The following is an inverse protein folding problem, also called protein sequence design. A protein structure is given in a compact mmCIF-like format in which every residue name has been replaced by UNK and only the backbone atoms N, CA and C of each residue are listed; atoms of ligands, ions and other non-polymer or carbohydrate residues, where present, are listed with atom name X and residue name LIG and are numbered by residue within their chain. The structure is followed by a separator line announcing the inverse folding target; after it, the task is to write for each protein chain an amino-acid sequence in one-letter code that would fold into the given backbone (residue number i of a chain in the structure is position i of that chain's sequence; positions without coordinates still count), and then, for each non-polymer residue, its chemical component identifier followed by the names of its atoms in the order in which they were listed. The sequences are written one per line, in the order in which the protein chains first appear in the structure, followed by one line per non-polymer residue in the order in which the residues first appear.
data_IF_692460206094
#
_entry.id   IF_692460206094
#
_cell.length_a   1.000
_cell.length_b   1.000
_cell.length_c   1.000
_cell.angle_alpha   90.00
_cell.angle_beta   90.00
_cell.angle_gamma   90.00
#
_symmetry.space_group_name_H-M   'P 1'
#
loop_
_entity.id
_entity.type
_entity.pdbx_description
1 polymer ?
#
# COMPACT_ATOMS: atom_id res chain seq x y z
N UNK A 1 13.14 -10.37 4.11
CA UNK A 1 11.86 -10.31 4.06
C UNK A 1 10.61 -11.38 4.11
N UNK A 2 9.60 -10.94 4.91
CA UNK A 2 8.88 -12.34 5.35
C UNK A 2 8.29 -12.92 3.84
N UNK A 3 8.17 -14.38 4.24
CA UNK A 3 8.23 -15.19 2.75
C UNK A 3 6.37 -14.79 2.26
N UNK A 4 6.22 -13.91 1.60
CA UNK A 4 4.73 -13.69 0.98
C UNK A 4 3.72 -15.01 0.46
N UNK A 5 4.32 -16.03 0.51
CA UNK A 5 3.79 -17.37 0.65
C UNK A 5 2.94 -17.60 1.74
N UNK A 6 3.06 -16.72 2.95
CA UNK A 6 2.10 -17.07 3.99
C UNK A 6 0.83 -16.40 4.10
N UNK A 7 0.55 -15.57 3.15
CA UNK A 7 -0.70 -14.26 3.17
C UNK A 7 -1.11 -15.01 2.21
N UNK A 8 -2.37 -16.01 2.20
CA UNK A 8 -3.63 -15.97 1.59
C UNK A 8 -5.06 -15.61 1.24
N UNK A 9 -4.65 -14.39 1.83
CA UNK A 9 -6.21 -13.71 2.27
C UNK A 9 -5.81 -11.97 2.94
N UNK A 10 -6.23 -11.12 2.56
CA UNK A 10 -6.41 -9.87 3.14
C UNK A 10 -6.34 -9.62 4.53
N UNK A 11 -7.29 -10.59 5.79
CA UNK A 11 -7.15 -10.27 6.88
C UNK A 11 -6.24 -11.03 7.23
N UNK A 12 -5.35 -12.05 7.08
CA UNK A 12 -4.20 -12.83 7.47
C UNK A 12 -2.72 -11.74 7.16
N UNK A 13 -3.26 -11.42 6.09
CA UNK A 13 -1.96 -9.51 5.87
C UNK A 13 -2.08 -8.62 6.81
N UNK A 14 -3.24 -8.38 7.47
CA UNK A 14 -3.59 -7.05 8.04
C UNK A 14 -3.05 -7.93 9.50
N UNK A 15 -3.45 -8.85 9.76
CA UNK A 15 -3.11 -9.65 11.14
C UNK A 15 -1.78 -9.34 11.11
N UNK A 16 -0.85 -10.04 10.46
CA UNK A 16 0.60 -9.86 10.79
C UNK A 16 1.07 -8.51 10.53
N UNK A 17 0.55 -7.56 10.09
CA UNK A 17 0.75 -6.31 10.23
C UNK A 17 0.70 -6.10 11.35
N UNK A 18 -0.21 -6.74 12.34
CA UNK A 18 -0.54 -6.35 13.52
C UNK A 18 -1.57 -4.96 13.62
N UNK A 19 -2.33 -4.64 12.38
CA UNK A 19 -3.31 -4.29 12.40
C UNK A 19 -4.98 -4.39 13.34
N UNK A 20 -5.25 -3.34 13.78
CA UNK A 20 -6.78 -3.77 14.25
C UNK A 20 -7.72 -4.48 13.44
N UNK A 21 -8.50 -5.05 14.27
CA UNK A 21 -9.96 -5.57 13.40
C UNK A 21 -11.22 -4.43 13.21
N UNK A 22 -10.99 -3.41 13.37
CA UNK A 22 -11.72 -2.00 13.13
C UNK A 22 -11.87 -1.74 12.06
N UNK A 23 -12.49 -1.03 11.64
CA UNK A 23 -12.17 -0.36 10.25
C UNK A 23 -11.50 0.52 10.15
N UNK A 24 -10.32 0.50 9.10
CA UNK A 24 -8.82 1.01 8.72
C UNK A 24 -9.44 2.40 7.68
N UNK A 25 -8.61 3.41 8.26
CA UNK A 25 -8.79 3.83 6.87
C UNK A 25 -7.42 3.80 6.02
N UNK A 26 -7.58 3.41 4.91
CA UNK A 26 -6.85 2.95 3.85
C UNK A 26 -6.51 3.85 2.22
N UNK A 27 -5.18 4.28 2.53
CA UNK A 27 -5.01 4.88 0.81
C UNK A 27 -4.41 3.95 -0.19
N UNK A 28 -4.65 3.84 -0.59
CA UNK A 28 -4.61 3.15 -2.11
C UNK A 28 -4.06 3.93 -3.36
N UNK A 29 -2.71 4.07 -2.99
CA UNK A 29 -2.16 4.72 -4.21
C UNK A 29 -1.23 3.37 -5.36
N UNK A 30 -2.23 3.77 -6.31
CA UNK A 30 -1.93 2.26 -8.10
C UNK A 30 -2.35 3.00 -9.00
N UNK A 31 -1.17 3.33 -9.95
CA UNK A 31 -1.96 3.40 -11.34
C UNK A 31 -3.11 2.62 -12.36
N UNK A 32 -2.44 1.02 -12.20
CA UNK A 32 -3.64 0.35 -12.77
C UNK A 32 -5.01 0.47 -12.16
N UNK A 33 -5.99 0.82 -12.74
CA UNK A 33 -7.31 0.88 -11.90
C UNK A 33 -7.81 -0.39 -11.53
N UNK A 34 -7.40 -1.68 -12.54
CA UNK A 34 -8.05 -3.16 -12.18
C UNK A 34 -7.20 -3.62 -10.82
N UNK A 35 -5.89 -3.53 -10.44
CA UNK A 35 -5.46 -3.94 -9.03
C UNK A 35 -6.25 -2.66 -8.27
N UNK A 36 -6.70 -1.55 -8.11
CA UNK A 36 -6.91 -0.41 -7.76
C UNK A 36 -7.88 -0.35 -6.85
N UNK A 37 -8.63 -0.63 -8.06
CA UNK A 37 -10.53 -0.80 -7.79
C UNK A 37 -10.75 -2.50 -6.87
N UNK A 38 -10.38 -3.16 -7.71
CA UNK A 38 -10.47 -4.51 -7.43
C UNK A 38 -10.19 -4.77 -5.44
N UNK A 39 -8.20 -4.28 -5.55
CA UNK A 39 -7.92 -3.92 -3.55
C UNK A 39 -9.17 -2.82 -3.19
N UNK A 40 -9.35 -1.99 -3.55
CA UNK A 40 -10.63 -1.31 -2.52
C UNK A 40 -11.49 -1.83 -2.36
N UNK A 41 -12.06 -2.68 -3.13
CA UNK A 41 -13.52 -3.25 -3.06
C UNK A 41 -13.07 -4.46 -2.10
N UNK A 42 -11.92 -5.02 -2.74
CA UNK A 42 -11.82 -6.18 -1.24
C UNK A 42 -11.57 -5.76 0.15
N UNK A 43 -11.00 -4.69 0.41
CA UNK A 43 -10.70 -4.30 1.97
C UNK A 43 -12.22 -3.62 1.87
N UNK A 44 -13.36 -3.25 1.47
CA UNK A 44 -14.03 -1.97 1.35
C UNK A 44 -15.62 -3.79 1.92
N UNK A 45 -15.34 -4.70 1.49
CA UNK A 45 -15.89 -5.35 1.59
C UNK A 45 -15.76 -6.48 3.54
N UNK A 46 -14.69 -6.04 3.46
CA UNK A 46 -13.91 -6.47 5.30
C UNK A 46 -14.68 -5.45 6.08
N UNK A 47 -15.17 -4.23 5.70
CA UNK A 47 -15.60 -3.13 6.49
C UNK A 47 -14.83 -1.90 6.47
N UNK A 48 -13.28 -1.88 5.58
CA UNK A 48 -12.52 -0.77 5.71
C UNK A 48 -12.80 0.22 5.15
N UNK A 49 -12.47 1.66 5.06
CA UNK A 49 -12.52 3.09 4.34
C UNK A 49 -11.23 3.20 3.60
N UNK A 50 -11.85 3.17 2.24
CA UNK A 50 -10.62 3.21 1.57
C UNK A 50 -9.97 4.79 0.39
N UNK A 51 -9.84 5.11 0.43
CA UNK A 51 -9.06 6.26 -0.21
C UNK A 51 -8.25 5.82 -1.55
N UNK A 52 -8.51 5.78 -2.80
CA UNK A 52 -7.64 5.73 -3.94
C UNK A 52 -7.44 7.21 -4.95
N UNK A 53 -6.14 6.35 -5.28
CA UNK A 53 -5.29 7.70 -6.25
C UNK A 53 -4.78 7.19 -7.61
N UNK A 54 -4.69 7.64 -8.63
CA UNK A 54 -4.38 7.18 -9.63
C UNK A 54 -3.16 8.17 -10.21
N UNK A 55 -1.99 7.53 -9.21
CA UNK A 55 -0.19 8.15 -8.71
C UNK A 55 -0.66 9.23 -8.26
N UNK A 56 0.44 10.37 -7.82
CA UNK A 56 0.34 11.50 -7.22
C UNK A 56 1.32 12.54 -8.06
N UNK A 57 0.61 13.75 -8.15
CA UNK A 57 1.35 14.62 -7.74
C UNK A 57 1.66 14.84 -6.54
N UNK A 58 2.84 14.71 -5.37
CA UNK A 58 2.85 14.87 -3.90
C UNK A 58 2.24 15.59 -3.17
N UNK A 59 1.98 16.89 -3.75
CA UNK A 59 1.52 17.82 -3.48
C UNK A 59 -0.20 17.38 -2.97
N UNK A 60 -0.78 16.31 -3.03
CA UNK A 60 -2.06 16.48 -3.35
C UNK A 60 -2.87 15.41 -2.50
N UNK A 61 -1.68 14.99 -1.41
CA UNK A 61 -2.14 13.64 -1.01
C UNK A 61 -2.89 14.44 0.25
N UNK A 62 -3.78 13.78 1.20
CA UNK A 62 -4.04 14.00 2.77
C UNK A 62 -2.77 13.04 3.54
N UNK A 63 -1.49 13.14 3.43
CA UNK A 63 -0.45 12.43 4.09
C UNK A 63 -1.28 12.01 6.03
N UNK A 64 -2.33 12.41 6.10
CA UNK A 64 -2.63 11.79 7.88
C UNK A 64 -3.62 11.25 7.49
N UNK A 65 -4.02 10.88 8.95
CA UNK A 65 -5.21 10.16 9.28
C UNK A 65 -5.11 8.73 8.45
N UNK A 66 -4.76 7.91 8.18
CA UNK A 66 -4.39 7.11 7.23
C UNK A 66 -3.86 5.65 8.38
N UNK A 67 -4.02 4.22 8.75
CA UNK A 67 -3.88 3.63 9.04
C UNK A 67 -2.86 2.53 8.50
N UNK A 68 -3.28 2.80 6.81
CA UNK A 68 -2.59 1.86 6.27
C UNK A 68 -2.74 2.16 5.23
N UNK A 69 -1.25 2.04 3.78
CA UNK A 69 -1.30 2.77 2.73
C UNK A 69 -0.81 1.34 1.71
N UNK A 70 -1.63 1.13 0.86
CA UNK A 70 -1.03 0.31 -0.49
C UNK A 70 -0.39 1.15 -1.56
N UNK A 71 1.28 1.03 -1.49
CA UNK A 71 1.52 2.08 -2.26
C UNK A 71 2.50 1.35 -3.53
N UNK A 72 1.94 1.80 -5.26
CA UNK A 72 2.87 1.02 -6.24
C UNK A 72 4.30 1.97 -5.78
N UNK A 73 5.13 1.27 -6.47
CA UNK A 73 6.40 2.08 -7.18
C UNK A 73 6.24 2.82 -8.17
N UNK A 74 5.26 3.02 -9.27
CA UNK A 74 5.38 2.89 -10.87
C UNK A 74 4.49 4.24 -10.36
N UNK A 75 4.39 5.53 -11.09
CA UNK A 75 3.21 5.92 -10.79
C UNK A 75 3.37 6.48 -12.24
N UNK A 76 2.19 7.43 -12.98
CA UNK A 76 2.74 7.42 -14.27
C UNK A 76 3.26 9.35 -14.10
N UNK A 77 3.63 9.46 -12.88
CA UNK A 77 4.24 11.18 -12.52
C UNK A 77 5.72 10.35 -12.56
N UNK A 78 6.75 11.11 -13.47
CA UNK A 78 7.93 11.12 -14.11
C UNK A 78 9.29 10.85 -12.69
N UNK A 79 8.65 12.33 -11.95
CA UNK A 79 9.50 12.60 -10.80
C UNK A 79 8.83 11.94 -9.39
N UNK A 80 7.48 11.21 -9.24
CA UNK A 80 7.11 10.57 -8.14
C UNK A 80 6.85 9.01 -8.21
N UNK A 81 7.54 8.56 -7.39
CA UNK A 81 7.18 6.81 -7.67
C UNK A 81 7.10 6.83 -5.89
N UNK A 82 7.07 5.28 -5.70
CA UNK A 82 6.73 4.92 -4.36
C UNK A 82 7.71 5.16 -3.43
N UNK A 83 9.28 4.47 -3.73
CA UNK A 83 10.61 4.93 -3.65
C UNK A 83 10.27 6.13 -2.68
N UNK A 84 9.73 7.49 -3.35
CA UNK A 84 10.39 8.89 -3.05
C UNK A 84 9.18 9.21 -1.69
N UNK A 85 7.95 8.33 -1.89
CA UNK A 85 6.44 8.90 -1.32
C UNK A 85 6.67 7.85 -0.07
N UNK A 86 6.97 6.82 0.01
CA UNK A 86 7.66 5.86 1.32
C UNK A 86 7.95 6.88 2.43
N UNK A 87 9.01 7.61 2.34
CA UNK A 87 9.83 8.33 3.50
C UNK A 87 8.62 9.98 3.95
N UNK A 88 7.81 10.07 2.88
CA UNK A 88 7.42 11.58 3.74
C UNK A 88 5.59 11.18 4.09
N UNK A 89 5.11 10.02 3.50
CA UNK A 89 4.50 9.43 4.37
C UNK A 89 4.45 8.77 5.37
N UNK A 90 5.81 8.49 5.69
CA UNK A 90 6.49 7.74 7.14
C UNK A 90 6.36 8.94 7.84
N UNK A 91 6.71 10.26 7.39
CA UNK A 91 6.94 11.06 8.35
C UNK A 91 6.04 12.08 9.14
N UNK A 92 4.93 11.90 7.98
CA UNK A 92 4.07 12.92 7.84
C UNK A 92 2.84 12.19 8.67
N UNK A 93 2.69 11.30 8.65
CA UNK A 93 1.65 10.49 9.34
C UNK A 93 1.54 9.18 10.42
N UNK A 94 2.45 9.84 11.14
CA UNK A 94 3.06 8.51 12.19
C UNK A 94 1.39 8.29 12.95
N UNK A 95 1.63 6.42 13.48
CA UNK A 95 1.83 5.60 13.20
C UNK A 95 1.53 4.61 11.67
N UNK A 96 1.26 5.14 10.56
CA UNK A 96 1.00 4.26 9.24
C UNK A 96 1.71 3.48 9.23
N UNK A 97 1.06 2.40 8.55
CA UNK A 97 1.28 1.07 8.12
C UNK A 97 1.52 1.36 6.47
N UNK A 98 2.80 1.11 5.75
CA UNK A 98 2.91 1.37 4.26
C UNK A 98 3.10 -0.35 4.18
N UNK A 99 2.38 -1.01 2.94
CA UNK A 99 2.89 -1.57 1.98
C UNK A 99 3.12 -1.34 0.59
N UNK A 100 4.44 -1.50 0.21
CA UNK A 100 5.14 -0.81 -0.99
C UNK A 100 4.45 -2.22 -2.22
N UNK A 101 4.16 -1.98 -3.18
CA UNK A 101 3.69 -2.79 -4.17
C UNK A 101 4.39 -2.62 -5.14
N UNK A 102 5.32 -3.64 -6.28
CA UNK A 102 6.14 -3.51 -7.57
C UNK A 102 5.97 -4.52 -7.98
N UNK A 103 6.16 -4.62 -9.39
CA UNK A 103 6.77 -5.94 -9.93
C UNK A 103 8.20 -6.00 -10.19
N UNK A 104 8.46 -5.63 -9.56
CA UNK A 104 10.41 -5.64 -9.08
C UNK A 104 10.55 -5.72 -7.74
N UNK A 105 11.14 -6.84 -6.91
CA UNK A 105 11.57 -7.18 -5.81
C UNK A 105 12.09 -6.26 -5.15
N UNK A 106 13.49 -5.77 -5.70
CA UNK A 106 14.06 -4.77 -5.70
C UNK A 106 13.53 -3.44 -5.10
N UNK A 107 12.54 -3.47 -6.18
CA UNK A 107 11.73 -2.21 -5.92
C UNK A 107 11.28 -1.83 -4.37
N UNK A 108 10.59 -3.06 -3.78
CA UNK A 108 9.71 -3.47 -2.70
C UNK A 108 10.81 -3.61 -1.32
N UNK A 109 12.12 -4.11 -2.00
CA UNK A 109 13.14 -4.45 -0.99
C UNK A 109 13.72 -2.39 -0.58
N UNK A 110 13.82 -1.57 -1.53
CA UNK A 110 14.06 -0.19 -2.05
C UNK A 110 13.06 0.72 -0.62
N UNK A 111 11.67 0.62 -1.19
CA UNK A 111 10.69 1.13 -0.27
C UNK A 111 10.66 0.40 1.36
N UNK A 112 10.82 -0.74 1.82
CA UNK A 112 10.97 -1.04 2.73
C UNK A 112 12.37 -1.22 3.75
N UNK A 113 13.63 -0.19 2.81
CA UNK A 113 14.93 0.15 3.46
C UNK A 113 14.41 1.83 3.77
N UNK A 114 13.49 2.40 3.23
CA UNK A 114 12.89 3.67 3.24
C UNK A 114 12.30 3.90 4.57
N UNK A 115 11.39 2.74 4.77
CA UNK A 115 10.69 2.43 6.17
C UNK A 115 9.15 2.23 5.42
N UNK A 116 9.05 1.36 4.32
CA UNK A 116 7.86 0.44 4.24
C UNK A 116 7.81 -0.50 5.18
N UNK A 117 6.71 -1.03 6.03
CA UNK A 117 6.63 -2.39 6.45
C UNK A 117 6.94 -3.56 5.79
N UNK A 118 6.33 -3.14 4.29
CA UNK A 118 6.06 -4.68 3.78
C UNK A 118 6.69 -4.26 2.46
N UNK A 119 7.27 -5.26 1.47
CA UNK A 119 6.89 -4.93 0.08
C UNK A 119 6.19 -6.37 -0.90
N UNK A 120 5.14 -5.77 -1.19
CA UNK A 120 4.58 -7.58 -2.49
C UNK A 120 4.93 -6.80 -3.62
N UNK A 121 4.96 -8.20 -3.95
CA UNK A 121 5.01 -8.11 -5.75
C UNK A 121 3.18 -8.28 -6.37
N UNK A 122 3.19 -7.02 -6.94
CA UNK A 122 2.07 -7.03 -8.22
C UNK A 122 1.26 -8.37 -8.17
N UNK A 123 1.82 -9.54 -8.67
CA UNK A 123 1.11 -10.88 -8.38
C UNK A 123 0.81 -11.27 -6.92
N UNK A 124 0.95 -11.28 -6.20
CA UNK A 124 0.89 -11.30 -4.76
C UNK A 124 -0.46 -10.63 -4.08
N UNK A 125 -0.58 -8.96 -4.92
CA UNK A 125 -1.74 -8.33 -4.59
C UNK A 125 -2.87 -8.96 -5.10
N UNK A 126 -2.84 -9.50 -6.50
CA UNK A 126 -3.61 -10.01 -7.47
C UNK A 126 -4.41 -11.52 -6.53
N UNK A 127 -3.60 -11.98 -5.96
CA UNK A 127 -4.38 -12.89 -4.88
C UNK A 127 -5.46 -12.62 -4.43
N UNK A 128 -5.42 -11.36 -3.60
CA UNK A 128 -6.37 -11.00 -2.81
C UNK A 128 -7.71 -10.51 -3.77
N UNK A 129 -7.75 -10.12 -5.06
CA UNK A 129 -9.01 -9.37 -5.99
C UNK A 129 -9.60 -10.40 -6.04
#
# INVERSE_FOLDING_TARGET
MKDSRLWTSLPALLRDLGLPTNPLRVLIVEDDGHVREGLAAALRRLGHLTDTREGVEGSELPLSGYDLAFLDNYFLSKTLTGVSLTPELRQSCPPIVIVGMSSEAAKNEEMVRLGANLGLLKREVRRFL
#
